data_IF_597114851681
#
_entry.id   IF_597114851681
#
_cell.length_a   1.000
_cell.length_b   1.000
_cell.length_c   1.000
_cell.angle_alpha   90.00
_cell.angle_beta   90.00
_cell.angle_gamma   90.00
#
_symmetry.space_group_name_H-M   'P 1'
#
loop_
_entity.id
_entity.type
_entity.pdbx_description
1 polymer ?
#
# COMPACT_ATOMS: atom_id res chain seq x y z
N UNK A 1 -8.57 -8.37 -0.97
CA UNK A 1 -7.47 -8.30 -0.23
C UNK A 1 -7.82 -9.55 0.95
N UNK A 2 -6.64 -10.24 0.68
CA UNK A 2 -7.07 -11.83 1.42
C UNK A 2 -6.52 -11.56 3.24
N UNK A 3 -7.12 -12.15 4.33
CA UNK A 3 -6.70 -11.48 5.36
C UNK A 3 -6.23 -10.91 6.09
N UNK A 4 -6.66 -9.65 6.05
CA UNK A 4 -6.58 -8.33 7.13
C UNK A 4 -6.58 -8.48 8.22
N UNK A 5 -4.82 -8.02 8.78
CA UNK A 5 -4.85 -8.04 10.32
C UNK A 5 -6.34 -7.45 11.18
N UNK A 6 -6.37 -7.74 12.40
CA UNK A 6 -7.35 -7.14 13.60
C UNK A 6 -6.49 -5.69 13.78
N UNK A 7 -5.08 -5.21 13.41
CA UNK A 7 -4.62 -4.21 14.11
C UNK A 7 -4.12 -3.64 12.62
N UNK A 8 -4.56 -3.92 11.27
CA UNK A 8 -4.33 -2.92 10.54
C UNK A 8 -5.45 -1.05 10.47
N UNK A 9 -4.53 -0.33 10.49
CA UNK A 9 -5.18 0.74 10.27
C UNK A 9 -4.89 1.20 8.39
N UNK A 10 -5.57 1.65 7.78
CA UNK A 10 -5.95 1.70 6.59
C UNK A 10 -6.69 3.08 6.37
N UNK A 11 -6.48 4.38 5.55
CA UNK A 11 -6.63 5.44 5.38
C UNK A 11 -6.78 5.58 3.98
N UNK A 12 -7.94 5.34 3.39
CA UNK A 12 -8.00 5.66 1.30
C UNK A 12 -8.39 7.20 1.35
N UNK A 13 -7.30 7.66 0.21
CA UNK A 13 -7.75 9.36 -0.30
C UNK A 13 -7.80 9.39 -1.81
N UNK A 14 -8.41 9.92 -2.51
CA UNK A 14 -8.31 10.07 -3.86
C UNK A 14 -7.96 11.97 -4.14
N UNK A 15 -7.16 11.75 -4.42
CA UNK A 15 -6.06 13.15 -4.91
C UNK A 15 -7.12 13.69 -6.14
N UNK A 16 -7.20 15.21 -6.23
CA UNK A 16 -7.78 15.82 -7.33
C UNK A 16 -7.12 15.41 -8.63
N UNK A 17 -6.26 14.81 -8.96
CA UNK A 17 -5.89 14.27 -10.40
C UNK A 17 -6.67 13.12 -11.11
N UNK A 18 -6.94 12.34 -9.71
CA UNK A 18 -7.69 10.81 -10.08
C UNK A 18 -6.42 9.93 -9.17
N UNK A 19 -5.52 10.32 -8.94
CA UNK A 19 -4.61 9.56 -8.44
C UNK A 19 -5.12 8.99 -6.80
N UNK A 20 -5.13 7.43 -6.72
CA UNK A 20 -5.47 6.89 -4.94
C UNK A 20 -4.21 6.97 -4.20
N UNK A 21 -4.77 7.14 -3.40
CA UNK A 21 -3.81 6.64 -2.12
C UNK A 21 -3.86 5.97 -0.95
N UNK A 22 -3.70 5.26 -0.42
CA UNK A 22 -3.41 4.35 0.88
C UNK A 22 -2.39 4.13 2.18
N UNK A 23 -2.89 5.28 2.97
CA UNK A 23 -1.48 5.51 4.09
C UNK A 23 -2.72 3.65 4.56
N UNK A 24 -1.48 3.17 5.02
CA UNK A 24 -1.44 1.83 6.08
C UNK A 24 -0.16 1.84 6.85
N UNK A 25 -0.21 1.31 7.92
CA UNK A 25 0.50 0.05 8.74
C UNK A 25 -0.02 -0.95 9.74
N UNK A 26 0.40 -1.67 10.25
CA UNK A 26 -0.33 -2.68 11.02
C UNK A 26 1.06 -3.26 12.18
N UNK A 27 1.10 -4.00 13.51
CA UNK A 27 2.07 -4.16 14.08
C UNK A 27 2.67 -5.55 13.83
N UNK A 28 1.40 -6.51 13.13
CA UNK A 28 1.62 -7.78 12.49
C UNK A 28 2.21 -7.54 10.83
N UNK A 29 3.54 -8.25 11.11
CA UNK A 29 4.85 -8.52 10.13
C UNK A 29 4.13 -9.29 9.36
N UNK A 30 2.52 -9.03 8.72
CA UNK A 30 2.49 -10.14 7.41
C UNK A 30 2.14 -8.78 6.15
N UNK A 31 1.97 -9.77 5.14
CA UNK A 31 1.71 -9.19 3.89
C UNK A 31 0.09 -8.95 3.15
N UNK A 32 -0.25 -7.71 2.12
CA UNK A 32 -1.44 -7.59 1.69
C UNK A 32 -1.20 -7.62 0.31
N UNK A 33 -1.99 -8.35 -0.15
CA UNK A 33 -1.98 -8.33 -1.58
C UNK A 33 -3.63 -7.58 -1.83
N UNK A 34 -2.99 -6.81 -3.27
CA UNK A 34 -3.90 -6.18 -3.90
C UNK A 34 -4.42 -6.42 -5.58
N UNK A 35 -5.21 -7.63 -6.07
CA UNK A 35 -5.03 -8.69 -7.20
C UNK A 35 -5.54 -7.18 -8.34
N UNK A 36 -6.44 -5.92 -8.00
CA UNK A 36 -6.59 -5.52 -9.09
C UNK A 36 -5.66 -4.17 -9.10
N UNK A 37 -4.52 -4.00 -8.83
CA UNK A 37 -3.57 -2.78 -8.45
C UNK A 37 -2.26 -3.64 -9.18
N UNK A 38 -1.69 -3.28 -10.49
CA UNK A 38 -0.95 -3.94 -11.42
C UNK A 38 0.39 -3.39 -11.42
N UNK A 39 0.45 -1.85 -10.82
CA UNK A 39 1.24 -0.73 -11.02
C UNK A 39 1.09 0.12 -9.86
N UNK A 40 1.89 0.26 -9.22
CA UNK A 40 2.00 1.65 -7.83
C UNK A 40 2.88 1.60 -7.79
N UNK A 41 3.40 2.61 -6.63
CA UNK A 41 4.40 3.21 -5.94
C UNK A 41 4.41 3.25 -4.17
N UNK A 42 5.51 2.55 -3.63
CA UNK A 42 4.89 2.51 -2.31
C UNK A 42 6.04 3.58 -1.61
N UNK A 43 5.68 4.56 -0.72
CA UNK A 43 6.30 5.88 -0.18
C UNK A 43 6.88 4.82 1.35
N UNK A 44 8.26 5.08 1.71
CA UNK A 44 7.99 4.98 2.98
C UNK A 44 8.43 6.75 3.62
N UNK A 45 8.19 7.63 4.12
CA UNK A 45 8.18 8.67 4.63
C UNK A 45 9.11 8.98 6.06
N UNK A 46 9.02 7.99 6.35
CA UNK A 46 10.34 7.90 7.77
C UNK A 46 11.91 8.04 7.15
N UNK A 47 11.64 7.20 5.86
CA UNK A 47 12.95 7.08 5.20
C UNK A 47 13.29 7.96 3.94
N UNK A 48 11.99 8.46 3.36
CA UNK A 48 11.51 9.06 1.98
C UNK A 48 12.08 7.87 0.99
N UNK A 49 12.37 6.53 1.06
CA UNK A 49 12.44 6.05 0.09
C UNK A 49 10.73 5.80 -0.66
N UNK A 50 11.26 5.65 -2.14
CA UNK A 50 10.07 5.55 -3.23
C UNK A 50 10.48 3.89 -4.10
N UNK A 51 9.43 3.06 -4.03
CA UNK A 51 9.76 1.44 -4.48
C UNK A 51 8.56 1.34 -5.21
N UNK A 52 9.41 1.58 -6.90
CA UNK A 52 7.97 0.68 -7.63
C UNK A 52 8.09 -0.55 -7.58
N UNK A 53 6.03 -0.31 -7.89
CA UNK A 53 6.09 -2.00 -7.80
C UNK A 53 4.99 -2.63 -9.42
N UNK A 54 5.31 -3.63 -9.73
CA UNK A 54 4.43 -4.19 -10.55
C UNK A 54 4.43 -5.81 -10.28
N UNK A 55 3.21 -6.21 -10.89
CA UNK A 55 2.76 -7.46 -10.98
C UNK A 55 1.71 -7.96 -11.68
N UNK A 56 1.51 -9.25 -12.32
CA UNK A 56 0.79 -9.64 -13.26
C UNK A 56 -0.96 -9.78 -12.85
N UNK A 57 -1.06 -10.05 -11.91
CA UNK A 57 -1.95 -10.57 -11.31
C UNK A 57 -2.00 -10.19 -9.72
N UNK A 58 -1.41 -8.67 -9.88
CA UNK A 58 -1.47 -7.52 -8.81
C UNK A 58 -0.23 -7.84 -7.72
N UNK A 59 0.05 -6.81 -7.10
CA UNK A 59 0.84 -6.16 -5.97
C UNK A 59 1.06 -6.72 -4.59
N UNK A 60 1.73 -7.09 -4.23
CA UNK A 60 2.27 -7.80 -2.56
C UNK A 60 2.91 -7.21 -1.95
N UNK A 61 2.44 -6.23 -0.81
CA UNK A 61 3.27 -5.29 -0.06
C UNK A 61 3.46 -6.18 1.55
N UNK A 62 4.65 -6.15 1.80
CA UNK A 62 4.72 -6.10 3.43
C UNK A 62 4.23 -5.26 4.41
N UNK A 63 3.69 -5.59 5.20
CA UNK A 63 3.42 -4.65 6.41
C UNK A 63 4.36 -4.18 7.52
N UNK A 64 4.31 -3.17 7.53
CA UNK A 64 5.23 -2.41 8.91
C UNK A 64 4.46 -1.66 9.84
N UNK A 65 4.92 -1.58 11.06
CA UNK A 65 4.39 -0.86 12.18
C UNK A 65 4.61 0.65 12.08
N UNK A 66 5.20 0.91 11.15
CA UNK A 66 5.28 2.69 10.31
C UNK A 66 4.25 2.70 9.15
N UNK A 67 3.91 4.20 8.99
CA UNK A 67 3.38 4.31 8.10
C UNK A 67 4.14 4.10 6.93
N UNK A 68 3.45 3.44 5.97
CA UNK A 68 3.88 3.57 4.47
C UNK A 68 2.44 4.25 3.64
N UNK A 69 2.50 4.82 2.36
CA UNK A 69 1.85 4.67 1.61
C UNK A 69 1.89 4.58 0.02
N UNK A 70 0.48 3.83 -0.31
CA UNK A 70 0.41 3.22 -1.68
C UNK A 70 -0.31 4.33 -2.68
N UNK A 71 0.76 4.46 -3.33
CA UNK A 71 0.11 5.05 -4.24
C UNK A 71 0.23 4.26 -6.08
N UNK A 72 -1.27 5.11 -6.60
CA UNK A 72 -1.40 4.31 -8.14
C UNK A 72 -2.49 4.69 -8.77
N UNK A 73 -2.42 4.58 -9.95
CA UNK A 73 -3.86 5.34 -10.20
C UNK A 73 -4.64 3.87 -11.23
N UNK A 74 -6.04 3.83 -11.24
CA UNK A 74 -7.05 2.87 -10.99
C UNK A 74 -6.98 2.87 -12.72
#
# INVERSE_FOLDING_TARGET
VSSVPGDLYAVPWTREDGTRLLMFWSAAGTSLTFPNITSAVVHDPLTGSRTPLSGSQGITLLLKPSLQILEWKP
#
